data_IF_272654698408
#
_entry.id   IF_272654698408
#
_cell.length_a   1.000
_cell.length_b   1.000
_cell.length_c   1.000
_cell.angle_alpha   90.00
_cell.angle_beta   90.00
_cell.angle_gamma   90.00
#
_symmetry.space_group_name_H-M   'P 1'
#
loop_
_entity.id
_entity.type
_entity.pdbx_description
1 polymer ?
#
# COMPACT_ATOMS: atom_id res chain seq x y z
N UNK A 1 -54.44 53.91 -3.07
CA UNK A 1 -53.53 53.76 -3.40
C UNK A 1 -52.81 52.85 -2.62
N UNK A 2 -53.26 51.42 -3.24
CA UNK A 2 -51.95 50.20 -2.50
C UNK A 2 -50.62 50.31 -2.77
N UNK A 3 -49.68 50.83 -1.78
CA UNK A 3 -48.26 50.35 -2.27
C UNK A 3 -47.43 49.09 -2.29
N UNK A 4 -47.40 48.57 -3.18
CA UNK A 4 -46.93 46.89 -3.00
C UNK A 4 -45.40 47.28 -2.35
N UNK A 5 -44.63 46.42 -1.55
CA UNK A 5 -43.47 46.41 -1.04
C UNK A 5 -42.75 45.09 -1.29
N UNK A 6 -41.92 45.25 -2.55
CA UNK A 6 -41.14 44.29 -3.20
C UNK A 6 -39.93 43.80 -2.25
N UNK A 7 -40.04 42.91 -1.05
CA UNK A 7 -38.66 42.57 -0.59
C UNK A 7 -38.00 41.45 -1.40
N UNK A 8 -36.72 42.12 -1.88
CA UNK A 8 -36.05 41.10 -2.73
C UNK A 8 -35.15 40.22 -1.48
N UNK A 9 -35.81 38.98 -1.43
CA UNK A 9 -34.65 37.99 -0.65
C UNK A 9 -33.48 37.47 -1.59
N UNK A 10 -32.34 37.91 -0.95
CA UNK A 10 -30.92 37.94 -1.33
C UNK A 10 -31.09 36.37 -1.01
N UNK A 11 -30.67 35.69 -1.53
CA UNK A 11 -30.14 33.88 -1.70
C UNK A 11 -28.35 34.13 -1.33
N UNK A 12 -27.99 34.03 -0.39
CA UNK A 12 -26.70 33.69 0.21
C UNK A 12 -26.20 32.51 -0.07
N UNK A 13 -25.52 32.23 -1.69
CA UNK A 13 -25.41 30.83 -2.10
C UNK A 13 -23.83 31.06 -1.51
N UNK A 14 -23.68 30.73 -0.18
CA UNK A 14 -22.25 29.73 0.35
C UNK A 14 -22.03 28.70 -0.21
N UNK A 15 -20.84 29.32 -0.95
CA UNK A 15 -20.00 28.73 -1.41
C UNK A 15 -18.97 27.81 -0.66
N UNK A 16 -18.69 26.50 -0.45
CA UNK A 16 -18.19 25.62 0.38
C UNK A 16 -16.86 26.27 0.41
N UNK A 17 -15.99 26.70 1.55
CA UNK A 17 -14.86 27.55 2.01
C UNK A 17 -13.80 26.14 1.15
N UNK A 18 -13.41 25.78 0.34
CA UNK A 18 -12.49 24.80 -0.11
C UNK A 18 -11.14 25.30 1.08
N UNK A 19 -11.23 23.92 1.28
CA UNK A 19 -9.47 24.05 2.81
C UNK A 19 -8.46 24.27 2.08
N UNK A 20 -8.07 25.47 2.99
CA UNK A 20 -6.73 26.03 2.20
C UNK A 20 -5.60 25.22 2.34
N UNK A 21 -4.53 25.60 1.28
CA UNK A 21 -3.72 24.33 1.54
C UNK A 21 -2.65 25.19 2.81
N UNK A 22 -2.32 23.53 3.65
CA UNK A 22 -1.46 24.72 5.11
C UNK A 22 0.05 24.95 4.26
N UNK A 23 0.14 26.14 5.34
CA UNK A 23 1.65 26.88 4.48
C UNK A 23 2.81 26.42 4.10
N UNK A 24 2.82 25.09 5.46
CA UNK A 24 4.17 24.22 5.12
C UNK A 24 4.51 23.87 3.84
N UNK A 25 2.79 22.83 3.46
CA UNK A 25 3.13 22.33 2.15
C UNK A 25 3.58 23.15 0.77
N UNK A 26 3.31 24.18 0.93
CA UNK A 26 3.65 25.01 -0.50
C UNK A 26 5.19 25.41 0.05
N UNK A 27 5.72 25.37 0.93
CA UNK A 27 7.25 26.03 1.14
C UNK A 27 7.96 24.04 1.13
N UNK A 28 7.54 22.97 1.22
CA UNK A 28 8.13 21.51 1.19
C UNK A 28 7.75 21.46 -0.54
N UNK A 29 7.18 21.35 -1.13
CA UNK A 29 6.33 21.05 -2.54
C UNK A 29 6.17 22.28 -3.51
N UNK A 30 7.81 23.11 -3.92
CA UNK A 30 7.26 24.40 -4.30
C UNK A 30 6.95 23.71 -6.21
N UNK A 31 6.79 22.52 -6.79
CA UNK A 31 6.50 22.03 -8.00
C UNK A 31 4.77 21.68 -7.68
N UNK A 32 4.70 21.62 -6.76
CA UNK A 32 2.87 20.99 -6.54
C UNK A 32 1.87 21.62 -7.00
N UNK A 33 0.91 21.24 -7.88
CA UNK A 33 0.13 22.17 -8.01
C UNK A 33 -1.17 21.94 -7.59
N UNK A 34 -1.16 22.71 -6.23
CA UNK A 34 -2.24 22.51 -5.53
C UNK A 34 -3.76 22.97 -5.84
N UNK A 35 -4.05 23.68 -6.75
CA UNK A 35 -5.04 23.88 -7.23
C UNK A 35 -6.22 22.48 -7.97
N UNK A 36 -5.35 21.86 -8.16
CA UNK A 36 -5.68 20.23 -8.91
C UNK A 36 -6.03 19.46 -7.52
N UNK A 37 -6.94 19.06 -7.13
CA UNK A 37 -7.14 17.84 -6.24
C UNK A 37 -8.53 16.84 -6.49
N UNK A 38 -8.36 15.89 -6.06
CA UNK A 38 -9.59 15.22 -5.98
C UNK A 38 -9.58 14.65 -4.61
N UNK A 39 -9.26 14.92 -3.41
CA UNK A 39 -9.44 15.01 -1.98
C UNK A 39 -9.64 16.20 -1.39
N UNK A 40 -10.24 15.85 -0.03
CA UNK A 40 -10.05 17.77 0.64
C UNK A 40 -8.56 17.61 1.36
N UNK A 41 -8.13 18.57 1.57
CA UNK A 41 -6.81 18.72 2.51
C UNK A 41 -7.09 18.21 3.94
N UNK A 42 -8.10 18.07 4.66
CA UNK A 42 -8.35 18.25 5.75
C UNK A 42 -7.95 16.44 5.79
N UNK A 43 -8.21 15.47 5.08
CA UNK A 43 -8.28 14.29 5.42
C UNK A 43 -6.56 14.05 5.31
N UNK A 44 -5.51 14.48 4.85
CA UNK A 44 -4.22 14.17 4.63
C UNK A 44 -3.56 14.99 5.89
N UNK A 45 -2.92 13.69 6.34
CA UNK A 45 -2.49 13.97 7.53
C UNK A 45 -1.29 13.45 7.60
N UNK A 46 -0.24 14.66 8.55
CA UNK A 46 1.20 14.32 8.70
C UNK A 46 1.48 13.02 9.00
N UNK A 47 2.04 12.22 9.17
CA UNK A 47 2.81 11.04 9.53
C UNK A 47 4.31 11.21 10.62
N UNK A 48 4.52 12.17 10.41
CA UNK A 48 5.52 12.52 11.51
C UNK A 48 7.08 13.05 10.38
N UNK A 49 7.17 12.36 9.41
CA UNK A 49 8.35 12.25 8.81
C UNK A 49 8.27 13.72 7.79
N UNK A 50 9.12 13.77 7.21
CA UNK A 50 9.18 15.19 6.40
C UNK A 50 9.04 14.43 4.86
N UNK A 51 9.29 15.53 3.79
CA UNK A 51 9.29 14.59 2.35
C UNK A 51 10.75 13.69 2.09
N UNK A 52 10.46 12.47 1.87
CA UNK A 52 12.08 11.32 1.99
C UNK A 52 12.76 11.24 2.82
N UNK A 53 11.34 11.71 4.35
CA UNK A 53 12.21 11.44 5.22
C UNK A 53 12.41 9.54 5.72
N UNK A 54 11.62 8.74 4.67
CA UNK A 54 11.63 7.59 4.78
C UNK A 54 11.81 7.30 3.60
N UNK A 55 13.45 7.25 2.72
CA UNK A 55 14.38 6.97 1.55
C UNK A 55 13.26 6.09 0.92
N UNK A 56 12.97 6.20 -0.12
CA UNK A 56 12.94 5.26 -0.96
C UNK A 56 14.40 4.64 -1.82
N UNK A 57 14.01 3.48 -2.01
CA UNK A 57 15.59 2.79 -2.99
C UNK A 57 14.89 2.92 -4.03
N UNK A 58 16.02 3.73 -4.51
CA UNK A 58 15.93 4.19 -6.60
C UNK A 58 17.01 3.15 -6.82
N UNK A 59 18.24 2.52 -6.79
CA UNK A 59 19.23 1.75 -6.82
C UNK A 59 18.97 0.79 -6.44
N UNK A 60 18.26 -0.34 -6.57
CA UNK A 60 17.88 -1.61 -5.43
C UNK A 60 19.40 -2.37 -6.32
N UNK A 61 19.67 -3.29 -4.78
CA UNK A 61 20.62 -4.01 -5.41
C UNK A 61 19.68 -5.15 -5.01
N UNK A 62 20.47 -6.53 -5.52
CA UNK A 62 19.89 -8.02 -5.34
C UNK A 62 21.41 -9.26 -5.64
N UNK A 63 21.09 -10.03 -5.08
CA UNK A 63 21.49 -10.85 -4.82
C UNK A 63 20.79 -12.45 -4.75
N UNK A 64 21.31 -13.67 -5.21
CA UNK A 64 20.83 -15.03 -5.11
C UNK A 64 20.89 -16.02 -3.63
N UNK A 65 20.39 -17.04 -3.87
CA UNK A 65 19.93 -17.55 -2.45
C UNK A 65 21.01 -17.91 -1.90
N UNK A 66 21.72 -18.11 -2.46
CA UNK A 66 23.18 -18.54 -2.03
C UNK A 66 24.16 -17.61 -0.96
N UNK A 67 23.66 -16.59 -1.76
CA UNK A 67 24.24 -14.96 -0.99
C UNK A 67 23.75 -15.16 0.52
N UNK A 68 24.89 -14.61 1.03
CA UNK A 68 25.25 -14.31 2.42
C UNK A 68 24.05 -13.88 3.43
N UNK A 69 23.94 -12.51 3.01
CA UNK A 69 22.86 -11.60 3.33
C UNK A 69 21.14 -12.16 3.08
N UNK A 70 21.29 -13.20 2.24
CA UNK A 70 20.27 -13.81 2.05
C UNK A 70 20.04 -15.09 2.57
N UNK A 71 20.76 -16.02 2.89
CA UNK A 71 20.66 -16.77 3.95
C UNK A 71 20.64 -16.82 5.17
N UNK A 72 20.66 -15.81 5.62
CA UNK A 72 20.24 -15.06 7.44
C UNK A 72 18.87 -15.01 7.59
N UNK A 73 17.65 -14.70 6.17
CA UNK A 73 16.39 -14.71 6.06
C UNK A 73 16.07 -16.08 6.33
N UNK A 74 14.73 -16.06 7.38
CA UNK A 74 13.77 -17.28 7.90
C UNK A 74 13.26 -17.68 6.43
N UNK A 75 12.71 -19.03 6.60
CA UNK A 75 11.63 -18.96 5.31
C UNK A 75 10.31 -18.84 5.41
N UNK A 76 9.97 -18.59 6.89
CA UNK A 76 8.61 -17.70 7.22
C UNK A 76 8.46 -16.31 7.10
N UNK A 77 9.67 -15.12 6.86
CA UNK A 77 9.75 -13.77 6.95
C UNK A 77 9.14 -13.94 5.48
N UNK A 78 8.04 -12.66 5.19
CA UNK A 78 6.98 -12.11 4.42
C UNK A 78 7.86 -11.37 3.26
N UNK A 79 7.91 -11.74 2.62
CA UNK A 79 8.16 -11.21 1.29
C UNK A 79 7.14 -10.54 0.03
N UNK A 80 7.58 -9.49 -0.93
CA UNK A 80 6.82 -8.67 -2.25
C UNK A 80 7.27 -9.61 -3.03
N UNK A 81 6.99 -10.62 -3.54
CA UNK A 81 7.24 -11.72 -4.93
C UNK A 81 6.69 -11.54 -6.06
N UNK A 82 7.15 -10.59 -6.85
CA UNK A 82 7.38 -10.18 -8.24
C UNK A 82 7.94 -11.49 -9.08
N UNK A 83 7.19 -11.89 -10.19
CA UNK A 83 7.77 -12.06 -11.78
C UNK A 83 6.77 -11.68 -13.01
N UNK A 84 7.86 -11.17 -13.68
CA UNK A 84 7.18 -10.25 -15.07
C UNK A 84 8.38 -11.30 -15.98
N UNK A 85 7.40 -12.06 -17.08
CA UNK A 85 8.14 -12.26 -18.16
C UNK A 85 9.16 -13.49 -17.47
N UNK A 86 9.10 -14.14 -16.39
CA UNK A 86 9.78 -15.48 -16.32
C UNK A 86 11.09 -14.74 -15.35
N UNK A 87 11.78 -13.32 -15.35
CA UNK A 87 12.42 -13.12 -14.14
C UNK A 87 11.56 -12.71 -12.55
N UNK A 88 12.29 -13.71 -11.34
CA UNK A 88 11.44 -13.03 -10.58
C UNK A 88 13.05 -12.62 -9.14
N UNK A 89 11.52 -11.48 -8.67
CA UNK A 89 12.64 -10.92 -7.52
C UNK A 89 11.11 -10.93 -6.27
N UNK A 90 12.07 -11.21 -5.60
CA UNK A 90 11.36 -10.82 -3.68
C UNK A 90 11.84 -9.87 -3.29
N UNK A 91 11.14 -8.74 -2.65
CA UNK A 91 11.33 -7.79 -2.06
C UNK A 91 10.89 -7.57 -0.49
N UNK A 92 12.02 -8.22 0.79
CA UNK A 92 11.60 -8.23 1.98
C UNK A 92 10.75 -7.37 2.60
N UNK A 93 9.92 -7.78 3.34
CA UNK A 93 9.06 -6.49 4.67
C UNK A 93 9.64 -6.13 5.48
N UNK A 94 11.02 -7.36 5.91
CA UNK A 94 12.10 -6.47 6.81
C UNK A 94 13.07 -5.14 6.43
N UNK A 95 13.39 -5.08 4.57
CA UNK A 95 13.68 -4.08 4.48
C UNK A 95 12.78 -2.61 4.23
N UNK A 96 11.21 -3.14 3.79
CA UNK A 96 10.30 -2.31 3.00
C UNK A 96 10.06 -1.67 4.45
N UNK A 97 9.73 -2.01 5.80
CA UNK A 97 9.24 -1.64 6.76
C UNK A 97 10.10 0.02 7.08
N UNK A 98 11.41 0.20 6.34
CA UNK A 98 12.40 1.20 6.14
C UNK A 98 12.45 1.93 5.54
N UNK A 99 11.78 1.84 4.26
CA UNK A 99 11.87 2.03 2.92
C UNK A 99 10.52 2.30 2.35
N UNK A 100 9.87 1.71 2.50
CA UNK A 100 7.77 1.31 2.17
C UNK A 100 7.89 1.72 0.31
N UNK A 101 8.83 2.43 -0.13
CA UNK A 101 8.85 2.14 -2.02
C UNK A 101 10.61 2.10 -2.03
N UNK A 102 10.34 1.05 -3.74
CA UNK A 102 11.15 0.70 -4.50
C UNK A 102 10.96 1.19 -5.16
N UNK A 103 11.59 1.79 -6.14
CA UNK A 103 11.48 2.07 -8.24
C UNK A 103 13.09 0.90 -8.49
N UNK A 104 12.29 -0.06 -9.30
CA UNK A 104 13.00 -0.99 -10.18
C UNK A 104 12.45 -1.42 -11.40
N UNK A 105 13.34 -1.91 -11.93
CA UNK A 105 13.34 -2.54 -13.55
C UNK A 105 13.16 -3.99 -13.59
N UNK A 106 12.13 -4.93 -13.55
CA UNK A 106 12.33 -6.28 -14.03
C UNK A 106 11.54 -6.86 -15.44
N UNK A 107 12.81 -7.26 -15.87
CA UNK A 107 12.56 -7.56 -17.37
C UNK A 107 12.12 -6.66 -18.32
N UNK A 108 13.04 -5.53 -18.24
CA UNK A 108 12.69 -4.44 -18.89
C UNK A 108 11.28 -3.73 -18.87
N UNK A 109 10.62 -4.24 -17.87
CA UNK A 109 9.17 -3.27 -17.02
C UNK A 109 9.73 -2.47 -15.72
N UNK A 110 9.70 -0.60 -15.94
CA UNK A 110 9.77 -0.41 -15.30
C UNK A 110 8.59 -0.30 -14.03
N UNK A 111 8.89 -0.55 -12.41
CA UNK A 111 7.81 -0.79 -11.37
C UNK A 111 8.41 -0.37 -10.24
N UNK A 112 7.01 -0.10 -9.60
CA UNK A 112 7.37 0.77 -8.11
C UNK A 112 7.00 -0.46 -7.40
N UNK A 113 7.57 -1.31 -6.44
CA UNK A 113 7.29 -1.90 -5.09
C UNK A 113 6.92 -0.94 -3.93
N UNK A 114 5.39 -1.60 -3.80
CA UNK A 114 5.45 -0.42 -2.27
C UNK A 114 4.51 -1.27 -1.25
N UNK A 115 4.73 -0.49 0.11
CA UNK A 115 4.25 -1.06 1.51
C UNK A 115 4.00 -0.83 2.33
N UNK A 116 3.07 0.01 2.58
CA UNK A 116 2.34 0.71 3.83
C UNK A 116 1.82 -0.43 4.45
N UNK A 117 2.80 -0.22 6.06
CA UNK A 117 2.65 -0.70 7.25
C UNK A 117 1.45 -0.70 8.07
N UNK A 118 1.14 0.63 8.24
CA UNK A 118 -0.16 0.99 8.71
C UNK A 118 -1.13 0.29 7.94
N UNK A 119 -1.33 -0.05 6.65
CA UNK A 119 -2.57 -0.56 6.03
C UNK A 119 -2.21 -2.45 6.13
N UNK A 120 -1.08 -2.44 6.02
CA UNK A 120 -0.37 -3.99 5.60
C UNK A 120 -0.43 -4.09 4.34
N UNK A 121 -0.68 -3.34 3.65
CA UNK A 121 -0.88 -3.08 2.36
C UNK A 121 0.26 -3.33 1.22
N UNK A 122 0.52 -4.38 0.04
CA UNK A 122 1.65 -4.48 -0.42
C UNK A 122 1.61 -4.43 -2.16
N UNK A 123 1.27 -3.26 -2.79
CA UNK A 123 1.17 -3.09 -4.01
C UNK A 123 2.16 -3.10 -5.44
N UNK A 124 2.28 -3.80 -6.14
CA UNK A 124 3.13 -3.30 -6.95
C UNK A 124 2.67 -2.64 -8.34
N UNK A 125 3.02 -1.31 -9.00
CA UNK A 125 2.55 -0.60 -10.15
C UNK A 125 3.50 -0.67 -11.27
N UNK A 126 3.04 -0.65 -12.85
CA UNK A 126 3.47 -0.08 -13.51
C UNK A 126 4.17 1.58 -13.56
N UNK A 127 5.47 2.01 -13.67
CA UNK A 127 5.65 3.20 -12.97
C UNK A 127 5.23 4.05 -14.55
N UNK A 128 4.99 3.29 -15.31
CA UNK A 128 4.58 3.78 -17.17
C UNK A 128 3.67 4.77 -17.20
N UNK A 129 3.43 5.51 -17.07
CA UNK A 129 2.13 6.74 -17.16
C UNK A 129 2.10 7.74 -18.62
N UNK A 130 1.44 8.02 -19.49
CA UNK A 130 1.47 9.57 -20.33
C UNK A 130 2.52 9.50 -21.01
N UNK A 131 3.67 8.56 -21.35
CA UNK A 131 4.37 8.47 -22.28
C UNK A 131 5.91 8.65 -21.26
N UNK A 132 5.67 8.72 -19.80
CA UNK A 132 6.53 9.20 -19.01
C UNK A 132 7.02 7.46 -17.86
N UNK A 133 8.14 7.85 -17.60
CA UNK A 133 8.47 6.62 -16.17
C UNK A 133 8.48 7.39 -15.20
N UNK A 134 7.84 7.42 -14.46
CA UNK A 134 7.37 8.09 -13.15
C UNK A 134 8.65 7.55 -12.21
N UNK A 135 8.92 7.96 -10.58
CA UNK A 135 9.93 7.44 -9.91
C UNK A 135 9.18 8.17 -8.12
N UNK A 136 9.24 7.60 -7.65
CA UNK A 136 8.52 7.61 -6.42
C UNK A 136 9.09 7.25 -5.13
N UNK A 137 8.18 8.51 -4.55
CA UNK A 137 9.27 9.10 -3.23
C UNK A 137 7.72 9.16 -2.16
N UNK A 138 8.84 9.15 -0.81
CA UNK A 138 7.54 9.37 0.37
C UNK A 138 7.36 10.70 0.98
N UNK A 139 6.10 11.11 0.93
CA UNK A 139 5.54 12.35 1.47
C UNK A 139 5.64 12.83 2.97
N UNK A 140 5.72 11.34 3.59
CA UNK A 140 5.51 11.93 5.25
C UNK A 140 3.85 11.97 5.33
N UNK A 141 2.63 12.27 4.45
CA UNK A 141 1.84 12.12 4.84
C UNK A 141 1.13 10.83 4.55
N UNK A 142 0.05 10.71 5.10
CA UNK A 142 -1.30 10.02 5.27
C UNK A 142 -2.81 10.41 4.96
N UNK A 143 -3.75 9.20 4.29
CA UNK A 143 -5.21 9.70 3.58
C UNK A 143 -5.65 7.79 4.34
N UNK A 144 -5.96 8.69 5.26
CA UNK A 144 -7.13 7.56 5.93
C UNK A 144 -6.21 6.00 6.40
N UNK A 145 -5.29 6.52 7.31
CA UNK A 145 -4.15 5.97 6.88
C UNK A 145 -2.78 5.08 6.45
N UNK A 146 -3.27 5.32 4.91
CA UNK A 146 -2.90 4.59 4.29
C UNK A 146 -1.37 5.52 3.61
N UNK A 147 -0.82 5.49 3.52
CA UNK A 147 0.55 6.43 2.79
C UNK A 147 0.26 7.06 1.54
N UNK A 148 0.64 8.11 1.30
CA UNK A 148 0.64 9.29 0.68
C UNK A 148 1.84 9.68 -0.06
N UNK A 149 2.54 8.48 -1.07
CA UNK A 149 3.42 8.50 -2.11
C UNK A 149 3.61 9.95 -3.32
N UNK A 150 4.86 10.20 -3.50
CA UNK A 150 4.81 11.43 -4.90
C UNK A 150 5.45 10.82 -5.92
N UNK A 151 5.03 11.43 -7.15
CA UNK A 151 6.54 10.89 -7.87
C UNK A 151 7.26 12.35 -8.34
N UNK A 152 8.20 12.06 -8.71
CA UNK A 152 9.32 13.02 -8.45
C UNK A 152 9.33 14.28 -10.10
N UNK A 153 8.53 13.55 -10.95
CA UNK A 153 8.62 14.22 -12.16
C UNK A 153 8.06 15.45 -12.08
N UNK A 154 6.48 15.25 -11.32
CA UNK A 154 5.74 16.00 -11.15
C UNK A 154 5.46 16.57 -9.71
N UNK A 155 5.79 15.91 -8.87
CA UNK A 155 5.81 16.09 -7.47
C UNK A 155 4.39 15.90 -7.41
N UNK A 156 3.33 15.51 -7.78
CA UNK A 156 1.64 15.05 -7.75
C UNK A 156 1.82 13.62 -6.67
N UNK A 157 1.06 14.08 -6.08
CA UNK A 157 0.55 12.89 -4.78
C UNK A 157 -0.21 12.31 -5.21
N UNK A 158 -0.18 10.86 -4.46
CA UNK A 158 -0.73 9.89 -4.79
C UNK A 158 -1.16 8.85 -3.54
N UNK A 159 -2.57 8.36 -3.87
CA UNK A 159 -2.50 6.95 -2.94
C UNK A 159 -2.46 6.09 -2.75
N UNK A 160 -1.52 5.84 -2.41
CA UNK A 160 -0.83 4.32 -2.52
C UNK A 160 -1.59 2.83 -2.64
N UNK A 161 -2.63 2.71 -2.16
CA UNK A 161 -3.50 1.84 -2.20
C UNK A 161 -4.20 1.70 -3.22
N UNK A 162 -5.02 2.85 -3.65
CA UNK A 162 -5.68 3.08 -4.93
C UNK A 162 -4.65 3.04 -6.53
N UNK A 163 -3.45 3.47 -6.18
CA UNK A 163 -2.52 4.12 -7.66
C UNK A 163 -2.98 5.24 -7.79
N UNK A 164 -4.19 6.19 -7.56
CA UNK A 164 -4.66 7.36 -7.86
C UNK A 164 -3.56 8.84 -7.26
N UNK A 165 -3.68 9.53 -8.62
CA UNK A 165 -3.01 10.97 -8.44
C UNK A 165 -4.32 11.70 -7.79
N UNK A 166 -3.78 12.20 -6.47
CA UNK A 166 -4.91 13.43 -5.93
C UNK A 166 -4.33 14.43 -5.93
N UNK A 167 -3.59 14.97 -5.83
CA UNK A 167 -3.19 16.14 -5.92
C UNK A 167 -1.95 16.30 -6.74
N UNK A 168 -1.80 17.39 -7.38
CA UNK A 168 -0.95 18.02 -9.08
C UNK A 168 -1.42 17.09 -9.60
N UNK A 169 -0.48 17.80 -10.82
CA UNK A 169 -0.73 17.56 -12.52
C UNK A 169 -1.07 16.56 -12.72
N UNK A 170 -0.95 15.11 -11.68
CA UNK A 170 -1.40 13.42 -12.30
C UNK A 170 -2.41 13.52 -11.30
N UNK A 171 -3.50 14.29 -10.90
CA UNK A 171 -4.71 14.33 -10.22
C UNK A 171 -5.95 13.41 -11.15
N UNK A 172 -6.48 12.29 -10.90
CA UNK A 172 -6.89 11.75 -11.50
C UNK A 172 -6.72 10.62 -12.34
N UNK A 173 -5.75 10.93 -12.65
CA UNK A 173 -4.64 9.86 -13.31
C UNK A 173 -4.27 8.36 -11.96
N UNK A 174 -4.15 7.41 -13.25
CA UNK A 174 -4.27 5.75 -12.19
C UNK A 174 -2.93 4.92 -12.53
N UNK A 175 -2.35 4.64 -11.60
CA UNK A 175 -1.47 4.00 -12.07
C UNK A 175 -1.68 1.80 -12.39
N UNK A 176 -1.07 1.46 -13.26
CA UNK A 176 -1.12 0.03 -13.56
C UNK A 176 -0.50 -0.95 -12.49
N UNK A 177 -1.86 -1.11 -11.65
CA UNK A 177 -1.55 -2.38 -10.81
C UNK A 177 -1.00 -4.00 -11.51
N UNK A 178 0.27 -4.43 -10.94
CA UNK A 178 0.41 -5.47 -11.30
C UNK A 178 0.74 -6.85 -10.78
N UNK A 179 0.04 -7.90 -10.81
CA UNK A 179 0.09 -8.64 -10.37
C UNK A 179 1.38 -9.45 -9.51
N UNK A 180 1.33 -9.70 -7.90
CA UNK A 180 2.17 -9.76 -6.93
C UNK A 180 1.64 -10.69 -6.08
N UNK A 181 2.76 -11.17 -5.22
CA UNK A 181 1.95 -12.28 -3.58
C UNK A 181 2.70 -11.52 -2.57
N UNK A 182 2.20 -10.82 -1.44
CA UNK A 182 2.60 -10.97 -0.26
C UNK A 182 2.61 -12.58 -0.02
N UNK A 183 3.76 -13.17 0.42
CA UNK A 183 3.85 -14.89 0.60
C UNK A 183 5.38 -14.58 1.75
N UNK A 184 5.23 -16.19 2.24
CA UNK A 184 6.64 -16.20 2.84
C UNK A 184 7.77 -16.50 1.76
N UNK A 185 9.21 -16.26 2.11
CA UNK A 185 10.20 -16.71 1.63
C UNK A 185 10.18 -18.15 0.94
N UNK A 186 9.88 -18.94 2.08
CA UNK A 186 9.74 -20.80 1.53
C UNK A 186 9.21 -20.29 0.07
N UNK A 187 7.70 -19.73 0.56
CA UNK A 187 7.00 -20.11 -1.03
C UNK A 187 7.67 -19.33 -2.27
N UNK A 188 8.08 -18.54 -2.16
CA UNK A 188 8.83 -17.40 -3.25
C UNK A 188 9.89 -18.59 -3.73
N UNK A 189 11.25 -19.26 -3.07
CA UNK A 189 11.69 -19.87 -3.19
C UNK A 189 11.29 -21.52 -4.36
N UNK A 190 10.44 -21.52 -3.15
CA UNK A 190 9.48 -23.03 -4.19
C UNK A 190 9.48 -22.27 -5.67
N UNK A 191 8.24 -21.53 -6.28
CA UNK A 191 7.57 -21.36 -7.06
C UNK A 191 8.89 -20.24 -7.82
N UNK A 192 9.87 -19.30 -7.33
CA UNK A 192 10.88 -19.18 -8.46
C UNK A 192 12.65 -19.52 -8.17
N UNK A 193 12.86 -20.46 -8.25
CA UNK A 193 14.27 -21.39 -7.53
C UNK A 193 15.44 -20.51 -8.14
N UNK A 194 14.86 -19.38 -9.02
CA UNK A 194 16.19 -18.68 -10.11
C UNK A 194 15.99 -17.14 -9.43
N UNK A 195 14.96 -17.03 -8.72
CA UNK A 195 14.78 -15.57 -8.44
C UNK A 195 15.99 -15.19 -7.85
N UNK A 196 16.02 -13.44 -7.51
CA UNK A 196 16.61 -12.86 -6.56
C UNK A 196 16.02 -11.80 -5.55
N UNK A 197 16.97 -11.79 -4.34
CA UNK A 197 15.64 -10.99 -3.23
C UNK A 197 16.79 -9.52 -2.97
N UNK A 198 15.84 -9.16 -2.66
CA UNK A 198 16.07 -7.45 -2.60
C UNK A 198 17.23 -7.33 -1.44
N UNK A 199 19.04 -7.04 -1.29
CA UNK A 199 19.72 -6.63 0.08
C UNK A 199 19.75 -5.58 0.00
N UNK A 200 19.50 -4.82 1.40
CA UNK A 200 19.96 -3.54 1.71
C UNK A 200 21.67 -3.19 1.37
N UNK A 201 21.99 -1.97 0.67
CA UNK A 201 23.62 -1.68 -0.19
C UNK A 201 23.99 -1.43 0.90
N UNK A 202 23.51 -0.36 2.05
CA UNK A 202 23.92 -0.54 2.95
C UNK A 202 23.30 -1.04 4.50
N UNK A 203 24.04 -2.27 4.70
CA UNK A 203 22.98 -2.97 6.23
C UNK A 203 23.29 -1.79 7.42
N UNK A 204 24.00 -1.41 7.06
CA UNK A 204 23.86 -0.15 8.37
C UNK A 204 23.12 0.75 8.87
N UNK A 205 22.56 1.07 7.62
CA UNK A 205 21.89 2.60 7.07
C UNK A 205 20.41 2.29 8.06
N UNK A 206 19.63 1.55 8.71
CA UNK A 206 18.96 0.82 9.17
C UNK A 206 19.07 -0.27 10.12
N UNK A 207 17.95 -0.48 11.56
CA UNK A 207 17.40 -1.63 11.76
C UNK A 207 17.09 -2.82 11.02
N UNK A 208 17.40 -2.88 9.63
CA UNK A 208 16.95 -4.17 9.34
C UNK A 208 16.36 -5.54 10.08
N UNK A 209 15.26 -5.83 9.33
CA UNK A 209 14.21 -6.88 10.12
C UNK A 209 13.95 -7.17 11.79
N UNK A 210 14.70 -5.66 11.96
CA UNK A 210 13.27 -4.98 13.42
C UNK A 210 11.88 -3.96 12.88
N UNK A 211 10.86 -4.80 13.59
CA UNK A 211 9.82 -3.68 12.90
C UNK A 211 9.84 -2.45 14.01
N UNK A 212 9.45 -1.37 13.23
CA UNK A 212 9.23 -0.36 14.52
C UNK A 212 7.81 0.07 14.83
N UNK A 213 7.10 -0.82 14.02
CA UNK A 213 5.44 -1.26 13.70
C UNK A 213 4.91 -2.17 15.13
N UNK A 214 6.27 -2.39 15.61
CA UNK A 214 5.90 -3.48 16.94
C UNK A 214 4.31 -3.73 17.31
N UNK A 215 3.39 -4.68 17.34
CA UNK A 215 2.05 -4.84 17.63
C UNK A 215 1.04 -4.12 16.99
N UNK A 216 1.29 -3.61 16.02
CA UNK A 216 0.61 -2.78 15.52
C UNK A 216 -0.25 -3.75 14.77
N UNK A 217 -0.54 -5.00 14.18
CA UNK A 217 -1.53 -5.56 14.05
C UNK A 217 -2.30 -5.93 14.63
N UNK A 218 -2.11 -6.16 15.92
CA UNK A 218 -2.73 -6.22 17.42
C UNK A 218 -3.07 -5.49 18.14
N UNK A 219 -3.13 -4.31 17.69
CA UNK A 219 -3.72 -2.86 17.99
C UNK A 219 -5.15 -3.00 18.24
N UNK A 220 -6.30 -2.19 18.91
CA UNK A 220 -7.76 -1.89 18.71
C UNK A 220 -8.27 -1.06 17.79
N UNK A 221 -7.47 -0.04 17.32
CA UNK A 221 -7.29 1.48 16.51
C UNK A 221 -6.39 1.38 15.18
N UNK A 222 -6.62 1.81 14.48
CA UNK A 222 -5.71 1.94 13.73
C UNK A 222 -4.93 3.76 13.66
N UNK A 223 -3.86 3.49 13.72
CA UNK A 223 -3.51 4.40 13.59
C UNK A 223 -3.58 5.70 12.68
N UNK A 224 -3.61 7.24 13.31
CA UNK A 224 -4.19 8.46 12.45
C UNK A 224 -5.33 8.01 11.75
N UNK A 225 -6.03 7.13 11.78
CA UNK A 225 -7.64 7.05 10.88
C UNK A 225 -8.54 8.02 11.60
N UNK A 226 -9.31 8.68 10.71
CA UNK A 226 -10.29 9.53 11.68
C UNK A 226 -11.46 9.50 10.80
N UNK A 227 -11.79 7.96 10.01
CA UNK A 227 -12.89 7.88 9.64
C UNK A 227 -13.95 6.74 10.33
N UNK A 228 -14.91 6.51 9.51
CA UNK A 228 -15.88 5.54 10.22
C UNK A 228 -15.00 4.38 10.27
N UNK A 229 -15.44 3.24 10.97
CA UNK A 229 -14.80 2.00 11.26
C UNK A 229 -15.94 1.00 10.66
N UNK A 230 -15.82 -0.13 10.14
CA UNK A 230 -16.21 -1.60 9.59
C UNK A 230 -17.00 -2.01 10.34
N UNK A 231 -18.52 -2.09 10.06
CA UNK A 231 -19.63 -2.76 11.06
C UNK A 231 -19.39 -4.61 11.50
N UNK A 232 -19.52 -4.95 12.12
CA UNK A 232 -19.05 -6.50 12.45
C UNK A 232 -18.04 -6.87 12.58
N UNK A 233 -16.74 -6.63 12.18
CA UNK A 233 -15.60 -6.39 12.16
C UNK A 233 -14.44 -6.12 12.80
N UNK A 234 -13.27 -6.53 13.95
CA UNK A 234 -12.54 -5.43 14.18
C UNK A 234 -11.82 -5.11 13.12
N UNK A 235 -11.30 -3.78 12.99
CA UNK A 235 -10.85 -2.73 12.13
C UNK A 235 -9.76 -3.41 11.49
N UNK A 236 -8.62 -4.12 12.56
CA UNK A 236 -7.39 -4.37 12.56
C UNK A 236 -7.57 -6.24 12.13
N UNK A 237 -8.32 -6.73 11.28
CA UNK A 237 -8.65 -7.82 10.39
C UNK A 237 -8.31 -7.80 9.28
N UNK A 238 -7.19 -8.70 8.93
CA UNK A 238 -6.78 -8.43 7.52
C UNK A 238 -7.45 -9.12 6.52
N UNK A 239 -7.91 -8.74 5.23
CA UNK A 239 -8.93 -9.24 4.36
C UNK A 239 -7.94 -9.49 3.00
N UNK A 240 -8.54 -10.07 2.13
CA UNK A 240 -8.30 -10.41 0.61
C UNK A 240 -9.47 -9.49 -0.11
N UNK A 241 -8.42 -8.34 -1.00
CA UNK A 241 -8.95 -7.73 -1.97
C UNK A 241 -8.97 -7.69 -3.18
N UNK A 242 -9.57 -8.02 -3.93
CA UNK A 242 -9.63 -8.54 -5.33
C UNK A 242 -11.27 -7.76 -6.10
N UNK A 243 -10.60 -7.16 -7.19
CA UNK A 243 -11.61 -6.18 -8.10
C UNK A 243 -12.91 -5.61 -7.50
N UNK A 244 -12.50 -4.95 -5.91
CA UNK A 244 -13.41 -4.26 -4.99
C UNK A 244 -13.95 -4.79 -4.37
N UNK A 245 -13.75 -5.89 -3.99
CA UNK A 245 -14.54 -7.19 -3.11
C UNK A 245 -13.55 -7.39 -2.14
N UNK A 246 -13.95 -7.95 -1.16
CA UNK A 246 -13.21 -8.51 0.21
C UNK A 246 -13.45 -9.93 0.88
N UNK A 247 -12.88 -10.57 1.12
CA UNK A 247 -13.02 -11.37 2.18
C UNK A 247 -12.00 -11.52 3.34
N UNK A 248 -12.69 -11.90 4.54
CA UNK A 248 -12.02 -11.54 5.66
C UNK A 248 -11.09 -13.13 5.99
N UNK A 249 -9.65 -12.57 6.25
CA UNK A 249 -8.50 -13.55 6.85
C UNK A 249 -9.28 -14.68 7.47
N UNK A 250 -10.17 -14.28 8.44
CA UNK A 250 -10.70 -15.56 9.53
C UNK A 250 -11.44 -16.48 8.67
N UNK A 251 -12.59 -16.63 7.61
CA UNK A 251 -13.36 -16.81 6.84
C UNK A 251 -12.34 -18.18 5.78
N UNK A 252 -11.09 -17.57 5.36
CA UNK A 252 -9.58 -17.72 4.45
C UNK A 252 -9.14 -18.70 5.44
N UNK A 253 -8.95 -18.95 6.69
CA UNK A 253 -8.44 -19.76 7.44
C UNK A 253 -9.24 -20.81 7.82
N UNK A 254 -10.40 -20.73 7.98
CA UNK A 254 -11.66 -21.36 8.44
C UNK A 254 -11.36 -22.68 6.72
N UNK A 255 -11.92 -22.04 5.71
CA UNK A 255 -12.15 -22.35 4.45
C UNK A 255 -11.23 -23.42 3.62
N UNK A 256 -10.19 -22.96 4.05
CA UNK A 256 -8.84 -23.17 3.17
C UNK A 256 -8.69 -22.53 1.81
N UNK A 257 -9.80 -22.71 1.31
CA UNK A 257 -9.88 -22.65 0.04
C UNK A 257 -11.23 -21.82 -0.33
N UNK A 258 -11.24 -20.32 -1.24
CA UNK A 258 -12.81 -20.00 -1.71
C UNK A 258 -12.88 -19.94 -2.71
N UNK A 259 -13.71 -20.39 -3.26
CA UNK A 259 -14.12 -19.78 -4.85
C UNK A 259 -15.12 -19.13 -4.64
N UNK A 260 -15.06 -18.53 -5.83
CA UNK A 260 -16.18 -17.04 -6.28
C UNK A 260 -15.97 -16.91 -7.78
N UNK A 261 -16.88 -17.35 -8.79
CA UNK A 261 -16.77 -17.59 -10.15
C UNK A 261 -15.25 -18.55 -10.66
N UNK A 262 -14.72 -17.89 -11.37
CA UNK A 262 -13.60 -18.34 -12.05
C UNK A 262 -12.08 -17.85 -10.83
N UNK A 263 -12.59 -17.48 -9.72
CA UNK A 263 -11.69 -16.84 -8.66
C UNK A 263 -11.56 -18.15 -8.11
N UNK A 264 -10.55 -18.35 -7.45
CA UNK A 264 -9.82 -19.39 -6.27
C UNK A 264 -8.71 -18.11 -5.54
N UNK A 265 -9.59 -18.43 -4.05
CA UNK A 265 -8.05 -18.23 -3.24
C UNK A 265 -7.84 -19.11 -2.33
N UNK A 266 -6.49 -19.62 -2.34
CA UNK A 266 -6.05 -20.64 -1.17
C UNK A 266 -5.03 -19.96 -0.02
N UNK A 267 -5.99 -20.16 1.68
CA UNK A 267 -5.23 -20.06 2.15
C UNK A 267 -4.21 -21.28 2.66
N UNK A 268 -2.66 -20.89 3.24
CA UNK A 268 -1.75 -22.22 3.59
C UNK A 268 -1.61 -21.30 4.87
N UNK A 269 -0.53 -22.09 5.85
CA UNK A 269 0.39 -21.38 7.08
C UNK A 269 1.72 -21.30 6.56
N UNK A 270 2.71 -20.68 7.54
CA UNK A 270 3.86 -20.56 7.68
C UNK A 270 4.56 -19.11 6.62
N UNK A 271 3.98 -18.03 6.99
CA UNK A 271 3.92 -16.73 6.61
C UNK A 271 3.72 -15.73 8.42
N UNK A 272 5.51 -15.54 8.25
CA UNK A 272 5.15 -14.23 9.48
C UNK A 272 4.47 -12.89 9.28
N UNK A 273 3.60 -12.45 10.76
CA UNK A 273 3.33 -11.32 10.17
C UNK A 273 4.27 -10.23 10.43
N UNK A 274 4.76 -9.09 9.61
CA UNK A 274 5.56 -8.64 9.70
C UNK A 274 5.60 -6.85 10.43
N UNK A 275 4.24 -6.90 11.54
CA UNK A 275 3.65 -6.18 12.30
C UNK A 275 3.42 -6.66 13.38
N UNK A 276 3.67 -7.62 13.72
CA UNK A 276 3.71 -8.07 15.50
C UNK A 276 4.87 -8.10 15.92
N UNK A 277 5.65 -8.85 16.27
CA UNK A 277 6.73 -8.83 17.17
C UNK A 277 7.87 -7.54 16.73
N UNK A 278 8.99 -7.10 17.19
CA UNK A 278 10.09 -6.26 17.49
C UNK A 278 11.14 -7.07 16.26
N UNK A 279 11.36 -8.31 15.92
CA UNK A 279 12.12 -9.02 15.15
C UNK A 279 11.04 -9.80 14.19
N UNK A 280 10.93 -9.67 12.77
CA UNK A 280 10.07 -9.94 12.10
C UNK A 280 10.09 -11.40 11.92
N UNK A 281 11.88 -12.22 11.69
CA UNK A 281 11.35 -13.42 11.39
C UNK A 281 11.25 -13.78 12.69
N UNK A 282 10.72 -13.80 13.88
CA UNK A 282 9.82 -14.07 14.92
C UNK A 282 7.93 -13.70 15.34
N UNK A 283 7.76 -12.98 14.12
CA UNK A 283 6.49 -12.89 14.16
C UNK A 283 5.31 -13.64 14.48
N UNK A 284 4.14 -14.10 14.93
CA UNK A 284 2.97 -14.40 15.01
C UNK A 284 3.05 -15.30 13.17
N UNK A 285 2.69 -16.66 12.67
CA UNK A 285 2.39 -17.65 12.10
C UNK A 285 0.84 -16.40 11.33
N UNK A 286 0.79 -15.58 10.16
CA UNK A 286 -0.62 -15.50 10.07
C UNK A 286 -0.74 -16.14 8.73
N UNK A 287 0.04 -16.74 8.37
CA UNK A 287 -0.37 -17.65 6.67
C UNK A 287 0.37 -16.96 5.50
N UNK A 288 -0.32 -17.63 4.47
CA UNK A 288 -0.02 -17.18 3.07
C UNK A 288 -1.28 -16.98 2.42
N UNK A 289 -1.68 -16.30 1.56
CA UNK A 289 -2.99 -15.94 0.60
C UNK A 289 -2.59 -16.44 -1.21
N UNK A 290 -2.73 -17.17 -1.61
CA UNK A 290 -2.70 -16.97 -3.43
C UNK A 290 -4.17 -16.81 -3.98
N UNK A 291 -4.18 -15.74 -5.06
CA UNK A 291 -5.19 -15.29 -5.03
C UNK A 291 -5.09 -15.60 -7.09
N UNK A 292 -5.75 -16.64 -7.27
CA UNK A 292 -5.43 -17.00 -9.37
C UNK A 292 -6.98 -17.27 -9.43
N UNK A 293 -6.96 -16.72 -10.92
CA UNK A 293 -8.11 -17.34 -11.92
C UNK A 293 -7.17 -18.00 -13.19
N UNK A 294 -8.29 -19.18 -13.49
CA UNK A 294 -7.93 -20.07 -14.51
C UNK A 294 -6.08 -20.50 -13.86
N UNK A 295 -5.74 -20.40 -12.65
CA UNK A 295 -4.18 -20.72 -12.32
C UNK A 295 -3.00 -19.70 -12.44
N UNK A 296 -3.56 -18.75 -12.69
CA UNK A 296 -3.03 -17.65 -13.38
C UNK A 296 -2.98 -17.07 -11.89
N UNK A 297 -1.93 -15.67 -11.39
CA UNK A 297 -2.15 -14.82 -10.37
C UNK A 297 -2.55 -13.54 -10.80
N UNK A 298 -3.32 -12.80 -10.19
CA UNK A 298 -4.38 -12.17 -10.68
C UNK A 298 -3.90 -10.53 -9.40
N UNK A 299 -4.11 -9.59 -9.79
CA UNK A 299 -4.07 -8.21 -8.79
C UNK A 299 -4.66 -8.35 -7.59
N UNK A 300 -4.34 -8.59 -6.36
CA UNK A 300 -4.86 -8.58 -5.21
C UNK A 300 -4.24 -7.45 -4.49
N UNK A 301 -4.76 -7.03 -3.27
CA UNK A 301 -4.07 -6.73 -2.18
C UNK A 301 -4.74 -7.50 -0.34
N UNK A 302 -3.26 -7.77 0.06
CA UNK A 302 -3.85 -7.83 2.08
C UNK A 302 -3.97 -7.08 2.04
N UNK A 303 -4.83 -6.02 2.93
CA UNK A 303 -4.90 -5.64 4.18
C UNK A 303 -6.00 -5.91 4.66
N UNK A 304 -5.87 -4.44 6.10
CA UNK A 304 -7.01 -4.58 7.46
C UNK A 304 -7.84 -4.07 6.77
N UNK A 305 -9.23 -4.55 7.58
CA UNK A 305 -10.49 -4.13 7.64
C UNK A 305 -10.78 -2.71 7.19
N UNK A 306 -10.74 -1.80 8.06
CA UNK A 306 -10.59 -0.49 7.83
C UNK A 306 -9.76 0.37 6.26
N UNK A 307 -8.97 -0.25 6.28
CA UNK A 307 -8.67 0.27 5.10
C UNK A 307 -9.68 -0.26 3.89
N UNK A 308 -9.60 -1.27 3.47
CA UNK A 308 -10.80 -1.62 2.59
C UNK A 308 -12.03 -1.08 3.21
N UNK A 309 -12.21 -0.62 3.76
CA UNK A 309 -14.08 0.01 4.13
C UNK A 309 -13.95 1.68 3.65
N UNK A 310 -12.75 2.39 4.28
CA UNK A 310 -12.10 3.68 3.69
C UNK A 310 -12.47 4.00 2.42
N UNK A 311 -11.66 2.60 1.82
CA UNK A 311 -11.11 3.56 0.00
C UNK A 311 -12.55 2.51 -0.69
N UNK A 312 -13.44 2.34 -0.27
CA UNK A 312 -14.35 1.09 -1.16
C UNK A 312 -15.99 1.91 -0.40
N UNK A 313 -16.28 2.95 -0.04
CA UNK A 313 -17.66 3.54 0.50
C UNK A 313 -18.61 2.56 0.91
N UNK A 314 -17.42 1.97 2.66
CA UNK A 314 -18.13 1.22 3.28
C UNK A 314 -18.76 -0.31 2.30
N UNK A 315 -18.31 -0.74 1.67
CA UNK A 315 -18.54 -1.96 1.17
C UNK A 315 -18.39 -2.79 1.92
N UNK A 316 -19.59 -4.11 1.91
CA UNK A 316 -19.33 -4.98 3.03
C UNK A 316 -18.39 -6.20 2.51
N UNK A 317 -17.55 -6.77 3.79
CA UNK A 317 -16.39 -8.01 4.01
C UNK A 317 -17.15 -9.10 3.66
N UNK A 318 -17.23 -9.98 3.20
CA UNK A 318 -17.05 -11.21 3.25
C UNK A 318 -16.96 -12.08 4.27
N UNK A 319 -17.54 -12.53 5.60
CA UNK A 319 -17.41 -13.14 6.62
C UNK A 319 -17.98 -14.41 6.89
N UNK A 320 -18.78 -15.26 5.71
CA UNK A 320 -19.46 -16.22 5.98
C UNK A 320 -19.09 -17.46 4.67
#
# INVERSE_FOLDING_TARGET
MLKFLVVAVLLVVSAPLAAQVPGSWSQEWENTDFSRRAVDFTEILSGGPPKDGIPSIDEPAFAGFADARVQVMADTEPVIGVIINGQARAYPLSVLTWHEIVNDSLAGVPITVTFCPLCNSAIVFDRRLDGRVLDFGTTGKLRNSDMVMYDRQTESWWQQFLGEGIVGEMTGKRLKMLPSRLESFANFKRRAPRGQVLVPTDPGLRSYGQNPYAGYDSASFPFLYRGEMPDGINPMVRVVVVDGKAWSWPLLVEKTTITDGDLTMTWSPGQNSALDTRAIRKGRDVGNVTVQRGGVDVVHDITFAFVYHAFHDGKKIVME
#
